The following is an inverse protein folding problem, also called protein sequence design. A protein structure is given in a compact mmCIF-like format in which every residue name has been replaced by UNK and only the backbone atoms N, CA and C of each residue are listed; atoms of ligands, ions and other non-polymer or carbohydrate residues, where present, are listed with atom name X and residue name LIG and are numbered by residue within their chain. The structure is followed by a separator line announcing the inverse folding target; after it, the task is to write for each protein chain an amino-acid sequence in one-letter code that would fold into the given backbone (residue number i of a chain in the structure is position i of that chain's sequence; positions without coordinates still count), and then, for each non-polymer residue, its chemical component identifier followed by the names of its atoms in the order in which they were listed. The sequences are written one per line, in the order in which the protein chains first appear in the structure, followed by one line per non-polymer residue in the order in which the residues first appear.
data_IF_127015889650
#
_entry.id   IF_127015889650
#
_cell.length_a   1.000
_cell.length_b   1.000
_cell.length_c   1.000
_cell.angle_alpha   90.00
_cell.angle_beta   90.00
_cell.angle_gamma   90.00
#
_symmetry.space_group_name_H-M   'P 1'
#
loop_
_entity.id
_entity.type
_entity.pdbx_description
1 polymer ?
#
# COMPACT_ATOMS: atom_id res chain seq x y z
N UNK A 1 -21.61 -14.10 -11.86
CA UNK A 1 -20.57 -14.68 -11.38
C UNK A 1 -19.46 -12.91 -10.64
N UNK A 2 -19.70 -11.97 -11.87
CA UNK A 2 -19.21 -10.62 -12.05
C UNK A 2 -19.84 -10.11 -10.96
N UNK A 3 -21.05 -9.89 -10.80
CA UNK A 3 -21.45 -9.27 -9.92
C UNK A 3 -21.61 -9.69 -8.17
N UNK A 4 -21.06 -11.09 -7.93
CA UNK A 4 -21.47 -11.40 -6.58
C UNK A 4 -19.47 -11.27 -6.47
N UNK A 5 -19.02 -11.22 -7.53
CA UNK A 5 -17.51 -10.52 -7.19
C UNK A 5 -17.38 -8.98 -6.49
N UNK A 6 -17.69 -8.31 -7.57
CA UNK A 6 -17.93 -6.98 -7.33
C UNK A 6 -18.34 -6.25 -5.95
N UNK A 7 -19.86 -7.59 -5.40
CA UNK A 7 -20.33 -7.36 -3.92
C UNK A 7 -19.12 -7.38 -2.96
N UNK A 8 -18.71 -8.82 -3.17
CA UNK A 8 -17.38 -9.37 -2.18
C UNK A 8 -16.28 -7.78 -2.00
N UNK A 9 -15.35 -8.08 -3.23
CA UNK A 9 -14.45 -6.74 -3.32
C UNK A 9 -14.85 -5.56 -2.61
N UNK A 10 -16.19 -4.88 -2.71
CA UNK A 10 -17.17 -3.89 -1.88
C UNK A 10 -16.90 -3.86 -0.70
N UNK A 11 -17.44 -5.18 -0.07
CA UNK A 11 -17.50 -5.27 0.99
C UNK A 11 -16.01 -5.65 2.02
N UNK A 12 -15.24 -6.27 1.27
CA UNK A 12 -13.56 -6.54 1.68
C UNK A 12 -12.91 -4.88 1.71
N UNK A 13 -13.05 -3.88 1.05
CA UNK A 13 -13.12 -2.21 1.05
C UNK A 13 -13.26 -1.87 1.97
N UNK A 14 -14.79 -2.00 1.63
CA UNK A 14 -15.25 -1.61 3.40
C UNK A 14 -15.03 -2.00 4.51
N UNK A 15 -15.01 -2.83 4.41
CA UNK A 15 -14.78 -3.33 6.09
C UNK A 15 -13.27 -3.37 6.40
N UNK A 16 -12.16 -2.84 5.80
CA UNK A 16 -10.89 -2.71 5.69
C UNK A 16 -10.61 -1.62 6.36
N UNK A 17 -10.39 -1.33 7.42
CA UNK A 17 -9.56 -0.04 7.67
C UNK A 17 -8.07 -0.08 8.24
N UNK A 18 -7.09 -0.87 7.74
CA UNK A 18 -6.00 -1.05 8.32
C UNK A 18 -5.05 -1.33 7.55
N UNK A 19 -4.83 -0.90 5.99
CA UNK A 19 -4.26 -1.12 5.02
C UNK A 19 -3.88 -1.76 4.27
N UNK A 20 -3.29 -2.10 3.18
CA UNK A 20 -3.21 -3.41 2.27
C UNK A 20 -2.76 -4.65 2.88
N UNK A 21 -1.97 -4.71 3.52
CA UNK A 21 -1.94 -6.10 4.25
C UNK A 21 -3.16 -6.70 5.11
N UNK A 22 -3.73 -5.71 5.75
CA UNK A 22 -4.61 -6.66 6.85
C UNK A 22 -6.05 -6.95 6.13
N UNK A 23 -5.87 -6.73 4.53
CA UNK A 23 -6.19 -7.23 3.75
C UNK A 23 -6.59 -8.99 3.41
N UNK A 24 -5.32 -9.24 3.26
CA UNK A 24 -4.94 -10.16 3.30
C UNK A 24 -5.47 -11.30 3.53
N UNK A 25 -5.85 -11.56 5.27
CA UNK A 25 -6.39 -12.63 5.53
C UNK A 25 -8.08 -12.90 5.11
N UNK A 26 -8.53 -11.73 5.13
CA UNK A 26 -9.97 -11.28 4.69
C UNK A 26 -10.13 -11.93 3.47
N UNK A 27 -9.32 -11.38 2.08
CA UNK A 27 -9.27 -11.91 0.97
C UNK A 27 -8.89 -13.56 0.62
N UNK A 28 -8.22 -14.14 1.44
CA UNK A 28 -7.88 -15.54 1.41
C UNK A 28 -9.30 -15.91 1.70
N UNK A 29 -9.92 -15.74 2.68
CA UNK A 29 -11.01 -15.92 3.48
C UNK A 29 -12.27 -15.79 2.17
N UNK A 30 -12.60 -14.76 2.10
CA UNK A 30 -13.22 -14.69 0.95
C UNK A 30 -13.44 -15.55 -0.62
N UNK A 31 -12.13 -15.17 -1.15
CA UNK A 31 -12.09 -15.90 -2.62
C UNK A 31 -11.71 -17.66 -2.38
N UNK A 32 -10.52 -18.10 -1.17
CA UNK A 32 -10.39 -19.46 -1.09
C UNK A 32 -11.51 -20.22 -0.33
N UNK A 33 -11.46 -19.27 0.66
CA UNK A 33 -12.33 -20.56 1.52
C UNK A 33 -14.03 -20.82 1.45
N UNK A 34 -14.15 -18.82 1.44
CA UNK A 34 -15.87 -19.07 1.24
C UNK A 34 -16.45 -19.41 -0.19
N UNK A 35 -15.83 -18.81 -1.33
CA UNK A 35 -16.27 -18.87 -2.99
C UNK A 35 -15.47 -20.10 -3.82
N UNK A 36 -14.39 -20.18 -2.85
CA UNK A 36 -13.36 -21.34 -4.11
C UNK A 36 -13.02 -21.17 -5.41
N UNK A 37 -13.38 -19.66 -5.39
CA UNK A 37 -12.86 -19.17 -6.87
C UNK A 37 -11.14 -19.25 -6.93
N UNK A 38 -10.73 -19.89 -6.32
CA UNK A 38 -9.27 -20.26 -6.08
C UNK A 38 -8.53 -21.13 -5.20
N UNK A 39 -7.64 -21.70 -5.99
CA UNK A 39 -7.22 -22.52 -4.21
C UNK A 39 -5.80 -21.60 -3.72
N UNK A 40 -5.42 -21.64 -2.49
CA UNK A 40 -4.80 -21.03 -1.43
C UNK A 40 -3.11 -20.92 -2.52
N UNK A 41 -2.25 -21.96 -3.29
CA UNK A 41 -1.52 -21.64 -3.67
C UNK A 41 -1.47 -20.62 -4.93
N UNK A 42 -2.73 -20.47 -5.61
CA UNK A 42 -2.80 -19.33 -6.62
C UNK A 42 -3.22 -18.08 -6.05
N UNK A 43 -3.68 -18.38 -4.95
CA UNK A 43 -4.08 -16.96 -3.94
C UNK A 43 -2.25 -16.36 -3.76
N UNK A 44 -1.64 -16.61 -3.21
CA UNK A 44 -0.29 -17.19 -3.08
C UNK A 44 0.76 -16.22 -4.06
N UNK A 45 0.50 -16.68 -5.23
CA UNK A 45 1.20 -16.74 -6.19
C UNK A 45 0.37 -15.41 -6.71
N UNK A 46 -0.42 -15.01 -7.06
CA UNK A 46 -0.86 -13.70 -7.48
C UNK A 46 -0.61 -12.32 -6.15
N UNK A 47 -0.77 -12.84 -4.79
CA UNK A 47 -0.30 -12.22 -4.16
C UNK A 47 1.54 -11.84 -3.81
N UNK A 48 2.28 -12.26 -4.73
CA UNK A 48 3.62 -11.67 -4.48
C UNK A 48 3.56 -11.38 -6.01
N UNK A 49 3.34 -11.43 -6.95
CA UNK A 49 3.18 -10.59 -8.20
C UNK A 49 2.21 -9.16 -7.54
N UNK A 50 1.74 -9.24 -6.59
CA UNK A 50 0.60 -8.32 -7.01
C UNK A 50 1.88 -6.97 -5.85
N UNK A 51 2.53 -7.52 -5.30
CA UNK A 51 3.56 -6.97 -4.20
C UNK A 51 4.82 -6.66 -4.98
N UNK A 52 5.17 -7.01 -6.12
CA UNK A 52 5.96 -6.57 -6.90
C UNK A 52 5.74 -5.56 -7.85
N UNK A 53 4.21 -5.37 -8.42
CA UNK A 53 3.81 -4.45 -9.07
C UNK A 53 3.55 -2.93 -8.22
N UNK A 54 4.25 -1.78 -8.44
CA UNK A 54 4.36 -0.22 -7.58
C UNK A 54 2.89 0.12 -7.93
N UNK A 55 2.07 0.14 -6.80
CA UNK A 55 0.55 0.62 -6.93
C UNK A 55 -0.15 0.37 -5.34
N UNK A 56 -1.50 0.30 -5.18
CA UNK A 56 -1.94 -0.35 -4.15
C UNK A 56 -2.50 -1.52 -4.03
N UNK A 57 -1.52 -2.28 -2.95
CA UNK A 57 -1.66 -3.36 -2.97
C UNK A 57 -2.80 -4.18 -3.42
N UNK A 58 -3.86 -4.07 -2.40
CA UNK A 58 -5.61 -4.27 -2.08
C UNK A 58 -6.12 -4.38 -3.54
N UNK A 59 -6.09 -2.93 -4.40
CA UNK A 59 -6.70 -2.74 -5.82
C UNK A 59 -5.56 -3.74 -6.85
N UNK A 60 -4.45 -3.89 -6.63
CA UNK A 60 -3.67 -5.05 -7.69
C UNK A 60 -4.06 -5.79 -6.74
N UNK A 61 -4.26 -6.45 -5.93
CA UNK A 61 -4.53 -7.97 -5.75
C UNK A 61 -6.04 -8.29 -6.64
N UNK A 62 -6.98 -7.62 -6.42
CA UNK A 62 -8.20 -8.20 -6.69
C UNK A 62 -8.41 -7.82 -8.21
N UNK A 63 -7.72 -6.81 -9.12
CA UNK A 63 -7.65 -7.14 -10.21
C UNK A 63 -7.19 -7.91 -11.02
N UNK A 64 -6.18 -8.42 -10.14
CA UNK A 64 -4.96 -9.96 -10.74
C UNK A 64 -6.13 -10.82 -10.37
N UNK A 65 -6.64 -11.19 -9.56
CA UNK A 65 -7.76 -12.16 -8.79
C UNK A 65 -8.84 -11.97 -9.56
N UNK A 66 -9.35 -10.92 -10.18
CA UNK A 66 -10.56 -10.38 -11.12
C UNK A 66 -10.27 -10.61 -12.69
N UNK A 67 -8.66 -10.23 -13.16
CA UNK A 67 -9.03 -11.14 -14.45
C UNK A 67 -8.44 -12.08 -14.71
N UNK A 68 -7.48 -12.64 -13.90
CA UNK A 68 -7.82 -14.34 -13.86
C UNK A 68 -9.18 -15.28 -13.50
N UNK A 69 -10.55 -14.39 -13.16
CA UNK A 69 -11.75 -15.04 -12.72
C UNK A 69 -12.52 -14.70 -14.47
N UNK A 70 -12.23 -13.48 -14.99
CA UNK A 70 -13.12 -13.21 -16.13
C UNK A 70 -12.21 -12.47 -17.21
N UNK A 71 -11.05 -12.15 -17.06
CA UNK A 71 -9.88 -11.39 -17.81
C UNK A 71 -10.45 -9.71 -17.72
N UNK A 72 -10.07 -8.89 -18.92
CA UNK A 72 -10.09 -7.40 -18.50
C UNK A 72 -10.67 -6.71 -17.86
N UNK A 73 -11.95 -7.39 -17.90
CA UNK A 73 -13.45 -7.40 -17.15
C UNK A 73 -13.25 -7.48 -15.40
N UNK A 74 -13.02 -8.56 -15.44
CA UNK A 74 -12.81 -8.65 -13.63
C UNK A 74 -12.33 -7.88 -13.35
N UNK A 75 -10.82 -7.70 -13.90
CA UNK A 75 -9.86 -7.05 -13.56
C UNK A 75 -10.44 -5.79 -12.60
N UNK A 76 -11.21 -4.49 -14.19
CA UNK A 76 -11.97 -3.63 -13.69
C UNK A 76 -12.82 -3.46 -13.07
N UNK A 77 -13.76 -4.68 -13.28
CA UNK A 77 -14.66 -4.83 -11.54
C UNK A 77 -13.77 -5.52 -10.43
N UNK A 78 -12.84 -5.99 -10.19
CA UNK A 78 -12.50 -6.10 -8.85
C UNK A 78 -11.52 -4.81 -8.66
N UNK A 79 -10.60 -4.11 -9.08
CA UNK A 79 -10.54 -2.39 -8.98
C UNK A 79 -11.53 -1.89 -8.52
N UNK A 80 -12.84 -1.37 -9.15
CA UNK A 80 -13.86 -0.61 -8.56
C UNK A 80 -14.22 -1.14 -7.83
N UNK A 81 -14.66 -2.31 -7.67
CA UNK A 81 -15.26 -2.71 -6.23
C UNK A 81 -14.23 -2.70 -4.87
N UNK A 82 -13.19 -2.77 -4.91
CA UNK A 82 -12.55 -2.57 -3.56
C UNK A 82 -12.42 -0.91 -3.10
N UNK A 83 -11.94 -0.14 -4.53
CA UNK A 83 -11.98 1.36 -4.42
C UNK A 83 -13.31 2.31 -4.02
N UNK A 84 -14.34 1.91 -4.67
CA UNK A 84 -15.73 2.96 -5.00
C UNK A 84 -16.17 2.86 -2.85
N UNK A 85 -15.86 1.44 -1.94
CA UNK A 85 -16.49 2.18 -0.73
C UNK A 85 -15.57 2.96 -0.02
N UNK A 86 -14.19 2.61 -0.15
CA UNK A 86 -13.73 4.13 0.06
C UNK A 86 -13.42 5.50 -0.50
N UNK A 87 -13.90 5.58 -1.72
CA UNK A 87 -14.28 6.43 -2.28
C UNK A 87 -15.22 7.40 -1.94
N UNK A 88 -16.38 6.64 -1.71
CA UNK A 88 -17.98 7.11 -1.17
C UNK A 88 -17.53 7.59 0.42
N UNK A 89 -16.78 6.75 1.28
CA UNK A 89 -16.87 7.28 2.69
C UNK A 89 -15.88 8.49 2.84
N UNK A 90 -14.59 8.83 1.95
CA UNK A 90 -13.71 9.85 1.49
C UNK A 90 -15.18 11.44 1.56
N UNK A 91 -15.54 11.11 0.28
CA UNK A 91 -16.74 12.14 -0.04
C UNK A 91 -17.53 12.25 0.92
N UNK A 92 -18.35 11.31 1.63
CA UNK A 92 -19.37 11.88 2.64
C UNK A 92 -18.45 12.46 3.96
N UNK A 93 -17.41 11.90 4.12
CA UNK A 93 -16.62 12.75 5.35
C UNK A 93 -16.39 14.11 4.45
N UNK A 94 -16.11 13.93 3.50
CA UNK A 94 -15.54 15.63 3.34
C UNK A 94 -16.44 16.43 2.87
N UNK A 95 -18.00 16.34 2.66
CA UNK A 95 -18.96 16.51 2.69
C UNK A 95 -19.24 17.57 4.19
N UNK A 96 -19.39 16.71 5.06
CA UNK A 96 -19.47 17.00 6.37
C UNK A 96 -18.96 17.30 7.08
N UNK A 97 -17.33 17.64 6.45
CA UNK A 97 -16.26 18.00 7.32
C UNK A 97 -16.28 19.71 6.96
N UNK A 98 -16.90 19.65 5.93
CA UNK A 98 -17.08 21.18 5.16
C UNK A 98 -17.91 22.45 6.27
N UNK A 99 -18.91 21.48 7.21
CA UNK A 99 -20.02 22.21 7.66
C UNK A 99 -19.03 22.41 9.13
N UNK A 100 -18.19 21.40 9.59
CA UNK A 100 -18.18 21.23 10.37
C UNK A 100 -16.05 21.79 11.43
N UNK A 101 -15.69 22.19 10.32
CA UNK A 101 -14.22 22.56 10.30
C UNK A 101 -13.79 23.59 11.14
N UNK A 102 -14.75 24.85 11.57
CA UNK A 102 -14.76 25.49 12.10
C UNK A 102 -15.49 25.13 13.84
N UNK A 103 -15.74 24.09 14.03
CA UNK A 103 -16.61 23.83 15.16
C UNK A 103 -15.02 23.24 16.34
N UNK A 104 -14.98 23.94 17.40
CA UNK A 104 -13.54 24.28 18.61
C UNK A 104 -13.65 22.73 18.89
N UNK A 105 -14.35 22.00 19.14
CA UNK A 105 -14.40 20.33 19.67
C UNK A 105 -14.02 19.48 18.40
N UNK A 106 -14.66 19.58 16.79
CA UNK A 106 -13.47 19.16 15.97
C UNK A 106 -11.87 19.62 15.51
N UNK A 107 -11.65 20.91 15.97
CA UNK A 107 -10.38 21.28 15.51
C UNK A 107 -9.55 20.50 16.84
N UNK A 108 -10.01 20.50 17.87
CA UNK A 108 -9.29 19.61 19.30
C UNK A 108 -8.80 18.42 18.98
N UNK A 109 -9.98 17.83 18.42
CA UNK A 109 -10.33 16.15 17.95
C UNK A 109 -9.37 16.06 17.13
N UNK A 110 -9.08 16.83 16.01
CA UNK A 110 -7.84 16.79 14.64
C UNK A 110 -6.54 17.19 15.35
N UNK A 111 -6.19 18.17 16.02
CA UNK A 111 -5.13 18.32 17.15
C UNK A 111 -4.54 16.74 18.04
N UNK A 112 -5.34 16.48 18.30
CA UNK A 112 -5.45 15.08 18.93
C UNK A 112 -4.82 14.16 18.08
N UNK A 113 -5.28 13.79 16.63
CA UNK A 113 -5.13 12.62 15.93
C UNK A 113 -3.91 13.08 15.02
N UNK A 114 -3.31 14.31 15.00
CA UNK A 114 -2.14 14.85 14.57
C UNK A 114 -1.07 14.21 14.27
N UNK A 115 -0.62 13.56 16.13
CA UNK A 115 0.75 12.99 16.41
C UNK A 115 0.29 11.79 16.48
N UNK A 116 -0.66 11.08 16.47
CA UNK A 116 -0.80 9.72 15.98
C UNK A 116 -0.79 9.33 14.80
N UNK A 117 -1.53 10.14 13.93
CA UNK A 117 -0.97 9.49 12.65
C UNK A 117 0.70 9.83 11.88
N UNK A 118 1.08 10.76 12.71
CA UNK A 118 2.71 10.90 12.97
C UNK A 118 3.91 9.27 13.08
N UNK A 119 3.23 8.51 14.35
CA UNK A 119 3.39 7.18 15.22
C UNK A 119 2.81 6.80 14.10
N UNK A 120 1.93 6.12 13.35
CA UNK A 120 1.56 5.64 12.47
C UNK A 120 2.34 5.14 11.41
N UNK A 121 2.61 6.25 10.74
CA UNK A 121 4.03 6.64 9.25
C UNK A 121 5.08 6.30 9.90
N UNK A 122 5.50 6.58 11.67
CA UNK A 122 6.79 6.12 12.18
C UNK A 122 7.08 4.77 12.22
N UNK A 123 6.11 4.29 12.63
CA UNK A 123 6.44 2.88 13.23
C UNK A 123 6.67 1.18 11.73
N UNK A 124 6.22 1.69 10.69
CA UNK A 124 6.39 0.97 9.67
C UNK A 124 7.91 1.48 9.17
N UNK A 125 8.52 2.54 9.15
CA UNK A 125 9.97 2.92 8.29
C UNK A 125 11.07 2.18 9.66
N UNK A 126 10.61 2.52 11.12
CA UNK A 126 11.59 1.93 12.03
C UNK A 126 11.53 0.43 11.97
N UNK A 127 10.45 -0.24 11.44
CA UNK A 127 10.20 -1.54 11.60
C UNK A 127 11.06 -1.80 9.79
N UNK A 128 10.97 -1.07 9.01
CA UNK A 128 11.77 -1.40 7.51
C UNK A 128 13.28 -1.41 7.77
N UNK A 129 13.61 -0.34 8.70
CA UNK A 129 15.11 0.18 8.94
C UNK A 129 15.66 -1.21 9.72
N UNK A 130 15.07 -1.45 10.67
CA UNK A 130 15.05 -3.13 11.26
C UNK A 130 15.33 -4.12 10.91
N UNK A 131 14.54 -4.11 9.68
CA UNK A 131 14.76 -5.80 8.40
C UNK A 131 15.61 -5.45 7.18
N UNK A 132 15.78 -4.14 7.04
CA UNK A 132 17.16 -3.74 6.11
C UNK A 132 18.18 -4.19 6.80
N UNK A 133 18.46 -4.53 8.16
CA UNK A 133 19.61 -4.61 8.91
C UNK A 133 20.93 -3.42 8.51
N UNK A 134 19.92 -1.76 9.02
CA UNK A 134 20.88 -0.91 8.62
C UNK A 134 22.08 -1.02 9.83
N UNK A 135 23.33 -0.87 8.96
CA UNK A 135 24.71 -1.11 10.21
C UNK A 135 25.17 0.47 10.05
N UNK A 136 25.67 1.14 11.70
CA UNK A 136 26.86 1.62 11.62
C UNK A 136 27.37 2.63 10.50
N UNK A 137 27.97 1.85 10.10
CA UNK A 137 28.62 1.99 8.89
C UNK A 137 27.16 2.33 7.03
N UNK A 138 26.12 1.77 7.03
CA UNK A 138 24.86 2.16 6.07
C UNK A 138 24.30 3.42 6.67
N UNK A 139 23.92 3.58 7.89
CA UNK A 139 22.90 4.59 8.93
C UNK A 139 23.17 5.32 7.71
N UNK A 140 23.96 6.40 7.47
CA UNK A 140 24.35 7.51 6.48
C UNK A 140 23.43 7.74 5.28
N UNK A 141 23.31 6.47 4.88
CA UNK A 141 22.47 6.64 3.21
C UNK A 141 21.38 7.60 3.57
N UNK A 142 20.49 6.41 4.54
CA UNK A 142 19.17 7.35 4.88
C UNK A 142 18.99 8.01 5.30
N UNK A 143 20.18 8.85 6.21
CA UNK A 143 20.09 10.51 6.99
C UNK A 143 20.46 11.13 5.69
N UNK A 144 21.48 11.27 4.82
CA UNK A 144 22.23 11.71 3.20
C UNK A 144 20.68 11.44 2.64
N UNK A 145 19.58 10.84 2.41
CA UNK A 145 18.78 11.15 1.62
C UNK A 145 17.46 11.76 2.00
N UNK A 146 17.29 12.24 3.44
CA UNK A 146 16.30 12.60 3.87
C UNK A 146 17.00 13.89 3.84
N UNK A 147 18.35 14.11 4.14
CA UNK A 147 18.66 15.45 4.39
C UNK A 147 18.42 16.71 2.83
N UNK A 148 19.15 15.48 1.24
CA UNK A 148 18.45 15.66 0.30
C UNK A 148 17.15 16.16 0.02
N UNK A 149 16.48 15.20 0.01
CA UNK A 149 14.91 15.83 0.01
C UNK A 149 14.45 16.50 0.78
N UNK A 150 14.99 17.12 1.99
CA UNK A 150 14.10 18.40 2.86
C UNK A 150 15.09 19.61 2.27
N UNK A 151 16.13 19.36 2.05
CA UNK A 151 17.29 20.69 2.06
C UNK A 151 17.51 21.18 0.53
N UNK A 152 17.18 19.89 -0.21
CA UNK A 152 17.68 20.74 -1.45
C UNK A 152 16.31 20.75 -2.83
N UNK A 153 15.11 19.98 -1.68
CA UNK A 153 13.74 19.75 -2.60
C UNK A 153 13.97 18.69 -3.48
N UNK A 154 14.79 17.90 -3.79
CA UNK A 154 15.12 16.82 -4.82
C UNK A 154 13.92 15.90 -4.75
N UNK A 155 13.55 15.53 -6.24
CA UNK A 155 12.24 14.32 -5.90
C UNK A 155 12.76 12.64 -5.28
N UNK A 156 11.86 12.52 -4.31
CA UNK A 156 12.76 10.71 -4.18
C UNK A 156 12.92 9.88 -5.22
N UNK A 157 12.04 10.12 -6.16
CA UNK A 157 12.31 9.58 -7.73
C UNK A 157 14.18 9.16 -8.00
N UNK A 158 14.40 10.58 -7.86
CA UNK A 158 15.76 10.78 -8.64
C UNK A 158 17.19 10.25 -7.68
N UNK A 159 16.53 10.21 -6.10
CA UNK A 159 17.19 9.84 -5.73
C UNK A 159 17.34 7.64 -5.83
N UNK A 160 15.98 7.47 -5.49
CA UNK A 160 15.51 6.07 -5.93
C UNK A 160 16.85 5.40 -7.03
N UNK A 161 16.90 6.08 -8.45
CA UNK A 161 17.29 6.02 -9.49
C UNK A 161 19.02 5.96 -9.23
N UNK A 162 19.08 6.86 -8.71
CA UNK A 162 20.54 7.61 -8.51
C UNK A 162 21.33 6.25 -6.70
N UNK A 163 20.52 5.66 -6.34
CA UNK A 163 21.08 4.90 -5.66
C UNK A 163 20.78 3.20 -6.21
N UNK A 164 19.83 3.25 -6.96
CA UNK A 164 19.39 1.82 -8.21
C UNK A 164 21.26 1.41 -9.13
N UNK A 165 21.32 3.01 -9.47
CA UNK A 165 22.65 3.07 -10.72
C UNK A 165 23.63 2.68 -9.51
N UNK A 166 24.12 3.53 -8.52
CA UNK A 166 25.19 3.21 -7.56
C UNK A 166 25.54 1.72 -6.86
N UNK A 167 23.99 1.37 -6.77
CA UNK A 167 24.44 0.00 -6.05
C UNK A 167 24.56 -0.89 -7.17
N UNK A 168 24.11 -1.33 -8.55
CA UNK A 168 24.55 -2.15 -9.62
C UNK A 168 26.42 -1.48 -9.99
N UNK A 169 26.32 -0.65 -10.15
CA UNK A 169 28.14 -0.35 -10.49
C UNK A 169 28.71 -0.98 -8.94
N UNK A 170 28.63 -0.68 -7.73
CA UNK A 170 29.41 -0.96 -6.54
C UNK A 170 29.37 -2.99 -6.51
N UNK A 171 28.12 -3.51 -6.86
CA UNK A 171 27.89 -4.77 -7.20
C UNK A 171 28.66 -5.18 -8.21
N UNK A 172 28.67 -4.54 -9.25
CA UNK A 172 29.44 -5.26 -10.70
C UNK A 172 30.91 -5.04 -10.24
N UNK A 173 31.51 -4.33 -9.24
CA UNK A 173 32.87 -4.03 -8.98
C UNK A 173 33.23 -4.72 -7.91
N UNK A 174 32.16 -5.17 -7.08
CA UNK A 174 32.71 -6.15 -6.39
C UNK A 174 32.82 -8.13 -7.15
N UNK A 175 31.79 -8.00 -7.77
CA UNK A 175 32.36 -9.02 -8.85
C UNK A 175 33.58 -9.56 -9.65
N UNK A 176 33.81 -8.45 -9.40
CA UNK A 176 35.30 -8.38 -10.40
C UNK A 176 36.17 -8.76 -9.39
N UNK A 177 36.25 -8.47 -8.12
CA UNK A 177 37.30 -8.76 -7.35
C UNK A 177 37.28 -10.26 -6.82
N UNK A 178 36.56 -10.91 -7.27
CA UNK A 178 36.36 -13.08 -6.85
C UNK A 178 36.75 -13.54 -7.84
#
# INVERSE_FOLDING_TARGET
MLFSFFVTCNKIGAFTLGGGYAMIPIMEREFVDRHKWMDKQEFMDIMVVAQATPGIFAIDMASHIGYKLRGIWGGIVGAIGIALPSIIAIIIIAMFFRQFKDNYWVEKFFAGIRPAVVALIAAPCFKMAKTAKINRYNAWIPVASCALIYLLGVSPIYIIIAAGVLGLLYGKMRKVKK
#
